data_IF_546664655013
#
_entry.id   IF_546664655013
#
_cell.length_a   1.000
_cell.length_b   1.000
_cell.length_c   1.000
_cell.angle_alpha   90.00
_cell.angle_beta   90.00
_cell.angle_gamma   90.00
#
_symmetry.space_group_name_H-M   'P 1'
#
loop_
_entity.id
_entity.type
_entity.pdbx_description
1 polymer ?
#
# COMPACT_ATOMS: atom_id res chain seq x y z
N UNK A 1 20.16 -7.01 -19.79
CA UNK A 1 18.93 -7.76 -19.26
C UNK A 1 18.10 -6.96 -18.84
N UNK A 2 16.84 -6.01 -19.55
CA UNK A 2 16.27 -5.37 -19.33
C UNK A 2 15.01 -6.06 -18.67
N UNK A 3 14.94 -6.08 -17.45
CA UNK A 3 13.86 -6.77 -16.95
C UNK A 3 12.64 -5.89 -17.15
N UNK A 4 11.53 -6.35 -18.10
CA UNK A 4 9.89 -5.36 -19.03
C UNK A 4 9.13 -5.66 -17.74
N UNK A 5 9.70 -4.99 -16.57
CA UNK A 5 8.46 -4.36 -15.94
C UNK A 5 7.37 -4.28 -16.39
N UNK A 6 6.43 -4.52 -16.31
CA UNK A 6 4.77 -4.28 -16.72
C UNK A 6 4.44 -2.87 -16.69
N UNK A 7 3.36 -2.19 -17.46
CA UNK A 7 3.05 -0.84 -16.71
C UNK A 7 2.24 -1.45 -15.86
N UNK A 8 1.06 -2.26 -15.63
CA UNK A 8 0.43 -2.74 -14.49
C UNK A 8 1.49 -2.72 -13.33
N UNK A 9 3.05 -4.03 -13.50
CA UNK A 9 3.57 -3.55 -11.76
C UNK A 9 4.00 -2.09 -11.75
N UNK A 10 4.35 -1.42 -12.35
CA UNK A 10 4.97 0.23 -12.31
C UNK A 10 3.55 1.05 -11.80
N UNK A 11 2.35 0.28 -12.18
CA UNK A 11 1.14 1.28 -11.79
C UNK A 11 0.64 0.47 -9.93
N UNK A 12 1.15 -0.70 -10.23
CA UNK A 12 1.33 -1.49 -8.52
C UNK A 12 1.89 -0.59 -7.64
N UNK A 13 2.81 -0.63 -7.89
CA UNK A 13 4.01 -0.10 -7.20
C UNK A 13 4.04 1.43 -7.01
N UNK A 14 3.70 2.28 -7.75
CA UNK A 14 2.86 3.37 -7.54
C UNK A 14 1.53 3.34 -6.40
N UNK A 15 1.02 2.45 -5.96
CA UNK A 15 -0.10 2.55 -5.42
C UNK A 15 -0.14 1.79 -4.50
N UNK A 16 1.12 1.22 -4.23
CA UNK A 16 1.55 0.74 -2.72
C UNK A 16 2.48 1.94 -2.20
N UNK A 17 3.02 2.78 -2.58
CA UNK A 17 3.98 3.94 -2.46
C UNK A 17 2.92 5.21 -1.76
N UNK A 18 1.83 5.43 -2.81
CA UNK A 18 0.92 6.10 -2.11
C UNK A 18 0.26 5.88 -1.55
N UNK A 19 -0.02 4.51 -0.73
CA UNK A 19 -1.02 4.16 0.19
C UNK A 19 0.01 3.98 1.40
N UNK A 20 1.29 3.25 1.41
CA UNK A 20 2.25 3.41 2.32
C UNK A 20 2.17 5.14 2.92
N UNK A 21 2.19 6.18 1.88
CA UNK A 21 2.41 7.16 2.44
C UNK A 21 1.39 7.71 3.34
N UNK A 22 0.11 8.01 2.34
CA UNK A 22 -1.16 8.04 3.26
C UNK A 22 -1.28 7.20 4.56
N UNK A 23 -0.56 6.20 5.00
CA UNK A 23 -0.82 5.28 6.09
C UNK A 23 0.27 5.70 6.75
N UNK A 24 1.27 6.14 6.64
CA UNK A 24 2.08 7.12 7.38
C UNK A 24 1.74 8.77 7.92
N UNK A 25 0.84 9.71 6.77
CA UNK A 25 0.10 10.95 7.15
C UNK A 25 -0.41 10.87 8.12
N UNK A 26 -1.68 9.86 8.19
CA UNK A 26 -2.49 9.31 9.04
C UNK A 26 -2.36 8.87 10.75
N UNK A 27 -1.27 8.10 10.53
CA UNK A 27 -0.10 8.00 11.29
C UNK A 27 0.01 8.56 12.84
N UNK A 28 0.38 9.59 11.79
CA UNK A 28 1.38 11.25 12.45
C UNK A 28 0.58 11.85 12.80
N UNK A 29 -1.02 12.09 12.08
CA UNK A 29 -1.92 12.49 12.22
C UNK A 29 -2.46 12.46 13.77
N UNK A 30 -2.67 10.88 14.03
CA UNK A 30 -3.26 10.46 15.01
C UNK A 30 -2.37 10.38 16.32
N UNK A 31 -1.03 10.65 16.03
CA UNK A 31 0.08 11.01 17.01
C UNK A 31 -0.25 12.25 17.85
N UNK A 32 -0.75 13.37 16.93
CA UNK A 32 -0.70 14.48 17.13
C UNK A 32 -2.56 14.84 17.87
N UNK A 33 -3.06 13.91 17.86
CA UNK A 33 -4.51 13.63 18.34
C UNK A 33 -5.19 13.73 19.31
N UNK A 34 -5.82 14.86 20.28
CA UNK A 34 -6.02 14.84 21.32
C UNK A 34 -6.89 14.37 21.64
N UNK A 35 -8.01 14.11 20.56
CA UNK A 35 -9.49 13.89 20.67
C UNK A 35 -9.19 11.85 20.19
N UNK A 36 -9.60 11.41 20.98
CA UNK A 36 -10.06 9.65 21.14
C UNK A 36 -10.96 9.39 19.57
N UNK A 37 -12.15 10.15 19.42
CA UNK A 37 -12.37 10.02 17.95
C UNK A 37 -11.39 10.02 17.18
N UNK A 38 -11.16 11.69 16.82
CA UNK A 38 -10.27 11.62 15.92
C UNK A 38 -8.97 10.96 15.61
N UNK A 39 -8.57 10.37 16.98
CA UNK A 39 -7.00 9.08 16.60
C UNK A 39 -7.80 8.13 15.88
N UNK A 40 -9.13 7.44 16.34
CA UNK A 40 -9.75 6.39 16.00
C UNK A 40 -9.96 5.91 14.47
N UNK A 41 -10.66 7.35 13.98
CA UNK A 41 -10.80 7.67 12.42
C UNK A 41 -9.60 7.35 12.22
N UNK A 42 -8.24 8.18 12.38
CA UNK A 42 -7.17 8.22 11.51
C UNK A 42 -6.95 7.11 11.57
N UNK A 43 -6.54 5.92 12.58
CA UNK A 43 -6.13 4.95 12.43
C UNK A 43 -6.85 3.66 11.83
N UNK A 44 -8.33 3.86 11.45
CA UNK A 44 -8.99 3.24 10.92
C UNK A 44 -9.08 3.59 9.25
N UNK A 45 -8.41 5.31 8.70
CA UNK A 45 -8.17 5.52 7.29
C UNK A 45 -6.38 4.46 6.96
N UNK A 46 -5.73 4.79 8.01
CA UNK A 46 -4.69 3.79 8.11
C UNK A 46 -4.54 2.57 7.46
N UNK A 47 -5.29 1.83 8.31
CA UNK A 47 -5.48 0.12 8.19
C UNK A 47 -6.23 0.13 6.67
N UNK A 48 -7.05 1.19 6.19
CA UNK A 48 -7.52 1.26 4.69
C UNK A 48 -6.44 1.17 3.59
N UNK A 49 -5.74 2.25 4.10
CA UNK A 49 -4.52 2.60 3.20
C UNK A 49 -3.48 0.89 3.61
N UNK A 50 -2.98 0.69 4.72
CA UNK A 50 -1.93 -0.79 5.01
C UNK A 50 -2.90 -1.77 3.96
N UNK A 51 -4.06 -2.00 3.77
CA UNK A 51 -5.01 -3.15 2.91
C UNK A 51 -4.85 -2.82 1.52
N UNK A 52 -4.60 -1.76 1.11
CA UNK A 52 -4.97 -1.76 -0.08
C UNK A 52 -3.22 -1.97 -0.75
N UNK A 53 -2.58 -1.28 -0.10
CA UNK A 53 -0.95 -1.57 -0.23
C UNK A 53 -0.63 -3.63 -0.05
N UNK A 54 -0.98 -4.06 0.89
CA UNK A 54 -1.41 -5.82 0.65
C UNK A 54 -1.83 -6.18 -0.53
N UNK A 55 -3.14 -5.75 -0.51
CA UNK A 55 -3.48 -5.95 -1.77
C UNK A 55 -2.40 -6.17 -2.99
N UNK A 56 -2.12 -4.82 -3.42
CA UNK A 56 -1.16 -4.26 -4.89
C UNK A 56 0.22 -5.21 -4.44
N UNK A 57 1.06 -5.88 -3.13
CA UNK A 57 1.42 -6.47 -2.86
C UNK A 57 1.48 -7.73 -3.56
N UNK A 58 0.74 -8.56 -3.16
CA UNK A 58 -0.39 -9.86 -3.41
C UNK A 58 -0.08 -9.68 -4.64
N UNK A 59 -0.54 -8.66 -5.34
CA UNK A 59 -0.96 -9.05 -7.15
C UNK A 59 0.29 -9.15 -7.65
N UNK A 60 1.34 -8.41 -7.27
CA UNK A 60 2.80 -8.31 -7.69
C UNK A 60 3.18 -9.67 -7.29
N UNK A 61 3.32 -10.22 -6.61
CA UNK A 61 3.90 -11.68 -6.18
C UNK A 61 3.30 -12.66 -6.78
N UNK A 62 1.98 -12.94 -7.06
CA UNK A 62 1.16 -13.97 -7.78
C UNK A 62 1.99 -13.86 -9.34
N UNK A 63 2.17 -12.77 -9.64
CA UNK A 63 2.74 -12.78 -11.24
C UNK A 63 4.48 -13.22 -11.46
N UNK A 64 4.90 -13.23 -10.07
CA UNK A 64 6.47 -13.87 -10.23
C UNK A 64 6.07 -15.19 -10.03
N UNK A 65 5.06 -15.63 -8.99
CA UNK A 65 5.25 -17.31 -9.02
C UNK A 65 4.56 -17.70 -10.45
N UNK A 66 3.71 -17.11 -11.60
CA UNK A 66 3.15 -17.47 -13.10
C UNK A 66 4.46 -17.53 -13.91
N UNK A 67 5.40 -17.01 -13.49
CA UNK A 67 6.54 -16.81 -14.54
C UNK A 67 7.35 -18.36 -14.40
N UNK A 68 7.76 -19.11 -14.00
CA UNK A 68 8.51 -19.85 -13.22
C UNK A 68 7.71 -21.29 -13.64
N UNK A 69 6.85 -21.46 -14.67
CA UNK A 69 6.20 -22.84 -15.13
C UNK A 69 6.36 -22.60 -16.33
N UNK A 70 7.40 -22.56 -17.19
CA UNK A 70 7.41 -22.51 -18.50
C UNK A 70 8.82 -22.95 -19.31
#
# INVERSE_FOLDING_TARGET
>A
MATNVSEKDKTLRELIDYCKAKSKEEQDYARGAFDNIVRSWAMAKRGAYDRIAEHCENLLDKEDTNGDER
#
